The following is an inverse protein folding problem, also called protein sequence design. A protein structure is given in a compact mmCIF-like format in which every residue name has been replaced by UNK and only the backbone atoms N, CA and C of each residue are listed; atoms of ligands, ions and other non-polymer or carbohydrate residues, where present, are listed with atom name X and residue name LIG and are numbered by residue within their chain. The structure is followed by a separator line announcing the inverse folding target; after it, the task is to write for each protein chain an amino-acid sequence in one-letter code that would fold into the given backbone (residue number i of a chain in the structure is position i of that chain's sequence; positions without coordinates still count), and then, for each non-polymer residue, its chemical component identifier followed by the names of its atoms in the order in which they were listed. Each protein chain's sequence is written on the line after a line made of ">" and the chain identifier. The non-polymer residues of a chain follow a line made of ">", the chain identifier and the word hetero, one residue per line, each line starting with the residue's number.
data_IF_455764925250
#
_entry.id   IF_455764925250
#
_cell.length_a   1.000
_cell.length_b   1.000
_cell.length_c   1.000
_cell.angle_alpha   90.00
_cell.angle_beta   90.00
_cell.angle_gamma   90.00
#
_symmetry.space_group_name_H-M   'P 1'
#
loop_
_entity.id
_entity.type
_entity.pdbx_description
1 polymer ?
#
# COMPACT_ATOMS: atom_id res chain seq x y z
N UNK A 1 -17.04 -1.45 -1.59
CA UNK A 1 -18.54 -1.07 -2.18
C UNK A 1 -17.65 -0.16 -3.73
N UNK A 2 -17.42 1.34 -2.84
CA UNK A 2 -16.59 1.92 -3.57
C UNK A 2 -16.07 1.88 -4.91
N UNK A 3 -14.35 0.65 -4.32
CA UNK A 3 -14.18 0.08 -5.78
C UNK A 3 -14.59 -0.38 -6.66
N UNK A 4 -16.08 -1.43 -6.43
CA UNK A 4 -16.68 -1.34 -7.36
C UNK A 4 -17.14 -0.98 -8.27
N UNK A 5 -18.17 0.06 -7.62
CA UNK A 5 -17.78 0.69 -8.04
C UNK A 5 -17.69 2.17 -8.92
N UNK A 6 -16.30 2.53 -8.89
CA UNK A 6 -15.08 2.72 -9.30
C UNK A 6 -14.86 1.82 -10.77
N UNK A 7 -14.90 0.47 -10.49
CA UNK A 7 -14.52 -0.42 -11.32
C UNK A 7 -15.93 -0.49 -12.60
N UNK A 8 -16.65 -0.69 -11.83
CA UNK A 8 -18.10 -0.45 -12.96
C UNK A 8 -17.93 0.87 -14.05
N UNK A 9 -17.51 1.77 -13.41
CA UNK A 9 -17.24 2.94 -14.45
C UNK A 9 -16.46 2.58 -15.75
N UNK A 10 -15.42 2.06 -16.01
CA UNK A 10 -14.80 1.25 -16.48
C UNK A 10 -13.21 2.33 -16.61
N UNK A 11 -12.57 1.44 -17.19
CA UNK A 11 -10.64 1.91 -17.22
C UNK A 11 -10.70 3.06 -17.03
N UNK A 12 -10.46 3.55 -18.14
CA UNK A 12 -10.22 5.24 -18.63
C UNK A 12 -11.34 5.91 -17.65
N UNK A 13 -12.65 6.15 -17.61
CA UNK A 13 -13.04 7.03 -16.54
C UNK A 13 -13.59 6.72 -15.68
N UNK A 14 -13.24 5.60 -15.00
CA UNK A 14 -13.38 4.66 -13.09
C UNK A 14 -12.01 5.42 -12.80
N UNK A 15 -11.45 3.97 -13.20
CA UNK A 15 -10.12 3.44 -12.78
C UNK A 15 -9.28 4.34 -13.13
N UNK A 16 -8.63 5.15 -14.42
CA UNK A 16 -7.40 5.50 -14.34
C UNK A 16 -7.67 6.92 -14.17
N UNK A 17 -9.10 7.89 -13.84
CA UNK A 17 -8.90 8.81 -13.44
C UNK A 17 -9.02 9.10 -11.73
N UNK A 18 -9.58 8.50 -11.20
CA UNK A 18 -9.89 8.00 -9.97
C UNK A 18 -8.35 8.19 -9.22
N UNK A 19 -7.91 7.27 -9.64
CA UNK A 19 -6.73 6.75 -9.34
C UNK A 19 -5.66 7.88 -9.17
N UNK A 20 -5.75 8.33 -10.64
CA UNK A 20 -4.57 9.41 -11.04
C UNK A 20 -5.13 10.56 -10.15
N UNK A 21 -6.36 10.98 -9.19
CA UNK A 21 -6.39 12.16 -8.61
C UNK A 21 -6.32 11.58 -7.33
N UNK A 22 -6.55 10.41 -6.63
CA UNK A 22 -5.70 9.73 -5.17
C UNK A 22 -4.71 9.78 -5.23
N UNK A 23 -3.88 9.22 -6.07
CA UNK A 23 -2.21 9.05 -5.94
C UNK A 23 -1.38 10.34 -5.77
N UNK A 24 -1.92 11.14 -6.73
CA UNK A 24 -1.54 12.81 -6.79
C UNK A 24 -1.73 13.43 -5.75
N UNK A 25 -3.15 13.52 -4.59
CA UNK A 25 -3.27 13.89 -3.66
C UNK A 25 -2.39 13.17 -2.17
N UNK A 26 -2.26 11.49 -2.71
CA UNK A 26 -1.56 10.48 -1.65
C UNK A 26 0.01 11.49 -1.86
N UNK A 27 0.56 11.34 -2.60
CA UNK A 27 1.92 11.88 -3.13
C UNK A 27 2.26 13.40 -2.25
N UNK A 28 1.35 14.28 -2.21
CA UNK A 28 1.35 15.65 -1.94
C UNK A 28 1.31 15.28 0.07
N UNK A 29 0.10 14.40 0.83
CA UNK A 29 -0.14 14.38 1.68
C UNK A 29 1.55 13.74 2.33
N UNK A 30 2.20 13.06 1.79
CA UNK A 30 3.20 12.06 2.09
C UNK A 30 4.24 13.03 2.08
N UNK A 31 4.57 13.64 1.05
CA UNK A 31 5.53 14.94 1.58
C UNK A 31 5.14 16.00 2.73
N UNK A 32 4.19 16.19 3.32
CA UNK A 32 3.70 16.82 4.17
C UNK A 32 4.19 16.33 5.52
N UNK A 33 3.89 15.19 5.25
CA UNK A 33 4.02 14.27 6.38
C UNK A 33 5.81 14.05 6.64
N UNK A 34 6.07 13.55 5.25
CA UNK A 34 7.64 13.53 5.50
C UNK A 34 8.39 14.79 6.00
N UNK A 35 8.25 16.02 5.52
CA UNK A 35 8.92 17.17 6.12
C UNK A 35 9.12 17.34 7.54
N UNK A 36 6.82 16.98 7.45
CA UNK A 36 7.02 17.06 9.29
C UNK A 36 7.91 16.20 10.56
N UNK A 37 7.97 14.57 10.19
CA UNK A 37 8.52 13.95 10.55
C UNK A 37 10.08 14.23 11.04
N UNK A 38 10.81 14.29 9.54
CA UNK A 38 11.79 14.88 9.96
C UNK A 38 12.56 16.08 10.85
N UNK A 39 10.88 17.01 10.96
CA UNK A 39 11.38 17.93 12.09
C UNK A 39 11.43 17.86 13.06
N UNK A 40 10.78 16.71 13.63
CA UNK A 40 10.47 16.43 14.77
C UNK A 40 11.84 16.37 15.94
N UNK A 41 11.35 16.79 17.28
CA UNK A 41 12.60 16.95 18.02
C UNK A 41 13.02 15.00 18.46
N UNK A 42 14.42 15.16 17.92
CA UNK A 42 14.83 13.34 18.26
C UNK A 42 14.16 12.67 16.87
N UNK A 43 14.43 12.80 15.99
CA UNK A 43 14.15 12.80 14.58
C UNK A 43 15.46 12.22 14.26
N UNK A 44 16.69 12.97 14.19
CA UNK A 44 17.54 12.20 13.86
C UNK A 44 18.09 11.06 13.76
N UNK A 45 17.80 10.61 15.24
CA UNK A 45 18.61 8.81 15.47
C UNK A 45 17.61 7.92 14.67
N UNK A 46 16.30 8.25 14.38
CA UNK A 46 15.19 7.46 13.37
C UNK A 46 15.92 7.35 12.35
N UNK A 47 16.46 8.91 11.79
CA UNK A 47 17.08 8.89 10.51
C UNK A 47 18.21 8.37 10.16
N UNK A 48 19.09 8.03 11.34
CA UNK A 48 20.35 8.06 11.25
C UNK A 48 20.23 6.13 11.20
N UNK A 49 19.29 5.21 12.29
CA UNK A 49 18.72 4.22 11.96
C UNK A 49 18.35 3.79 10.50
N UNK A 50 17.39 4.49 9.92
CA UNK A 50 17.15 4.36 8.59
C UNK A 50 17.55 4.63 7.09
N UNK A 51 18.75 5.51 7.14
CA UNK A 51 19.37 6.04 6.38
C UNK A 51 20.83 5.21 6.28
N UNK A 52 21.29 5.08 7.72
CA UNK A 52 23.23 4.48 7.99
C UNK A 52 22.56 2.58 7.76
N UNK A 53 23.19 2.03 6.55
CA UNK A 53 23.04 0.42 6.73
C UNK A 53 23.82 0.00 7.59
N UNK A 54 23.50 -0.91 8.44
CA UNK A 54 24.30 -1.87 9.60
C UNK A 54 24.70 -3.12 8.85
N UNK A 55 26.01 -3.08 8.59
CA UNK A 55 26.60 -4.16 7.86
C UNK A 55 26.50 -5.61 8.63
N UNK A 56 26.61 -5.82 10.04
CA UNK A 56 26.58 -6.07 11.54
C UNK A 56 25.49 -6.92 11.40
N UNK A 57 24.38 -6.35 11.35
CA UNK A 57 22.63 -7.34 11.50
C UNK A 57 22.56 -7.89 9.82
N UNK A 58 23.13 -7.40 8.51
CA UNK A 58 22.88 -8.33 7.56
C UNK A 58 23.98 -9.38 7.81
N UNK A 59 25.18 -9.65 8.15
CA UNK A 59 26.15 -11.16 8.44
C UNK A 59 25.33 -11.70 9.52
N UNK A 60 24.81 -10.92 10.77
CA UNK A 60 24.13 -11.81 11.79
C UNK A 60 22.92 -12.74 11.32
N UNK A 61 22.20 -12.11 11.06
CA UNK A 61 20.79 -12.48 10.27
C UNK A 61 21.20 -13.78 9.14
N UNK A 62 22.63 -13.90 8.39
CA UNK A 62 22.67 -14.18 6.96
C UNK A 62 22.08 -14.03 6.03
N UNK A 63 23.34 -13.47 5.14
CA UNK A 63 23.72 -12.62 4.13
C UNK A 63 22.36 -13.05 3.24
N UNK A 64 22.30 -15.01 2.63
CA UNK A 64 21.22 -15.33 2.26
C UNK A 64 19.53 -15.32 2.50
N UNK A 65 19.54 -14.98 3.61
CA UNK A 65 18.26 -14.91 4.11
C UNK A 65 17.65 -13.41 4.18
N UNK A 66 18.54 -12.42 3.96
CA UNK A 66 18.02 -11.06 3.98
C UNK A 66 17.81 -11.05 2.75
N UNK A 67 19.17 -11.56 1.59
CA UNK A 67 18.31 -11.44 0.10
C UNK A 67 17.10 -11.68 -0.53
N UNK A 68 16.65 -13.41 0.60
CA UNK A 68 15.22 -14.00 0.03
C UNK A 68 13.98 -12.84 0.56
N UNK A 69 14.13 -12.48 1.57
CA UNK A 69 13.58 -11.31 2.07
C UNK A 69 13.36 -10.00 1.77
N UNK A 70 13.99 -9.70 0.74
CA UNK A 70 14.34 -8.16 0.05
C UNK A 70 13.50 -8.92 -1.24
N UNK A 71 13.79 -10.09 -1.40
CA UNK A 71 13.02 -10.56 -3.12
C UNK A 71 11.50 -10.60 -2.70
N UNK A 72 11.26 -11.42 -1.13
CA UNK A 72 9.88 -11.49 -1.18
C UNK A 72 9.40 -10.06 -1.02
N UNK A 73 9.78 -9.25 -0.34
CA UNK A 73 9.38 -7.96 -0.44
C UNK A 73 9.05 -7.29 -1.72
N UNK A 74 9.66 -7.58 -2.30
CA UNK A 74 10.07 -6.74 -4.07
C UNK A 74 8.53 -7.65 -5.05
N UNK A 75 8.49 -8.72 -4.51
CA UNK A 75 7.59 -9.46 -5.52
C UNK A 75 6.03 -8.84 -4.52
N UNK A 76 6.00 -8.54 -3.51
CA UNK A 76 5.03 -8.20 -2.62
C UNK A 76 4.20 -6.62 -2.93
N UNK A 77 5.60 -5.96 -3.02
CA UNK A 77 4.97 -4.45 -3.31
C UNK A 77 4.63 -4.27 -4.82
N UNK A 78 5.51 -5.08 -5.92
CA UNK A 78 4.94 -4.83 -7.54
C UNK A 78 3.88 -5.84 -7.28
N UNK A 79 3.32 -6.69 -6.89
CA UNK A 79 1.91 -7.61 -6.96
C UNK A 79 2.79 -8.59 -8.00
N UNK A 80 3.65 -8.90 -8.14
CA UNK A 80 3.86 -9.89 -9.16
C UNK A 80 3.46 -11.24 -9.04
N UNK A 81 3.31 -11.81 -7.63
CA UNK A 81 2.46 -13.13 -7.41
C UNK A 81 1.11 -13.26 -8.14
N UNK A 82 -0.01 -12.02 -8.06
CA UNK A 82 -1.06 -12.05 -8.28
C UNK A 82 -1.54 -11.45 -9.49
N UNK A 83 -0.41 -11.49 -10.31
CA UNK A 83 -0.56 -11.18 -12.19
C UNK A 83 -1.27 -9.71 -12.35
N UNK A 84 -0.82 -9.13 -10.98
CA UNK A 84 -1.89 -7.51 -11.80
C UNK A 84 -1.11 -6.91 -12.59
N UNK A 85 0.47 -6.92 -12.82
CA UNK A 85 1.35 -6.13 -13.54
C UNK A 85 0.91 -6.49 -14.96
N UNK A 86 0.82 -8.12 -14.93
CA UNK A 86 0.03 -8.96 -16.13
C UNK A 86 -0.76 -7.84 -17.29
N UNK A 87 -1.98 -8.09 -16.33
CA UNK A 87 -3.05 -7.47 -17.16
C UNK A 87 -2.92 -5.91 -17.20
N UNK A 88 -2.28 -5.51 -16.39
CA UNK A 88 -2.18 -3.84 -16.61
C UNK A 88 -1.22 -3.60 -18.14
N UNK A 89 0.25 -4.35 -17.64
CA UNK A 89 0.90 -4.22 -19.01
C UNK A 89 0.03 -4.72 -20.30
N UNK A 90 -1.47 -5.22 -20.35
CA UNK A 90 -1.86 -5.99 -21.40
C UNK A 90 -2.94 -4.09 -22.05
N UNK A 91 -3.12 -3.36 -21.17
CA UNK A 91 -3.53 -2.33 -21.33
C UNK A 91 -2.78 -1.26 -21.57
N UNK A 92 -1.14 -1.48 -22.05
CA UNK A 92 -0.50 -0.45 -22.33
C UNK A 92 -0.54 0.01 -23.36
N UNK A 93 -0.87 1.16 -24.56
CA UNK A 93 -0.63 1.24 -25.66
C UNK A 93 0.92 1.17 -26.66
N UNK A 94 0.51 0.23 -27.56
CA UNK A 94 1.93 0.54 -28.60
C UNK A 94 2.81 1.92 -28.62
N UNK A 95 2.09 3.00 -28.36
CA UNK A 95 3.51 3.85 -28.16
C UNK A 95 4.74 3.74 -26.69
N UNK A 96 4.00 3.05 -25.92
CA UNK A 96 4.94 2.93 -24.65
C UNK A 96 5.96 1.49 -24.70
N UNK A 97 6.75 1.57 -24.15
CA UNK A 97 7.95 0.28 -23.70
C UNK A 97 7.56 -0.37 -22.85
N UNK A 98 7.66 -1.69 -22.82
CA UNK A 98 7.26 -2.18 -21.28
C UNK A 98 8.01 -1.64 -20.43
N UNK A 99 9.66 -2.21 -20.73
CA UNK A 99 10.45 -1.87 -19.85
C UNK A 99 11.14 -0.40 -19.61
N UNK A 100 10.50 0.12 -20.23
CA UNK A 100 10.61 2.14 -19.93
C UNK A 100 9.40 2.34 -18.73
N UNK A 101 8.33 1.77 -18.57
CA UNK A 101 7.15 1.17 -18.15
C UNK A 101 7.55 0.72 -16.52
N UNK A 102 8.31 -0.64 -17.07
CA UNK A 102 9.01 -1.11 -15.92
C UNK A 102 9.51 -0.13 -14.80
N UNK A 103 10.49 0.38 -15.39
CA UNK A 103 11.81 1.07 -14.44
C UNK A 103 11.31 2.12 -14.11
N UNK A 104 10.14 3.06 -14.73
CA UNK A 104 9.37 4.20 -14.20
C UNK A 104 8.55 3.41 -12.92
N UNK A 105 7.66 2.07 -12.63
CA UNK A 105 7.21 1.90 -11.77
C UNK A 105 8.05 1.29 -10.69
N UNK A 106 8.99 0.37 -10.96
CA UNK A 106 10.15 0.57 -9.76
C UNK A 106 10.64 1.87 -9.05
N UNK A 107 10.87 2.66 -10.00
CA UNK A 107 11.25 3.94 -9.40
C UNK A 107 10.61 4.58 -8.41
N UNK A 108 9.55 4.67 -9.10
CA UNK A 108 8.08 5.35 -8.12
C UNK A 108 7.59 4.43 -6.99
N UNK A 109 7.98 2.91 -6.94
CA UNK A 109 7.54 2.56 -5.78
C UNK A 109 8.50 2.23 -5.10
N UNK A 110 9.55 2.28 -5.09
CA UNK A 110 11.26 2.75 -4.51
C UNK A 110 10.52 4.39 -4.07
N UNK A 111 10.76 5.38 -4.28
CA UNK A 111 10.68 6.35 -3.98
C UNK A 111 9.65 6.53 -3.21
N UNK A 112 8.34 5.80 -2.98
CA UNK A 112 6.88 6.11 -2.21
C UNK A 112 7.36 5.31 -0.84
N UNK A 113 7.87 4.05 -0.84
CA UNK A 113 8.35 3.57 0.16
C UNK A 113 9.53 3.94 1.04
N UNK A 114 10.30 5.02 0.41
CA UNK A 114 11.57 5.54 0.88
C UNK A 114 10.98 6.75 1.68
N UNK A 115 9.98 7.26 1.02
CA UNK A 115 9.32 8.81 1.70
C UNK A 115 8.36 8.26 2.76
N UNK A 116 7.82 6.99 2.94
CA UNK A 116 7.15 6.38 3.91
C UNK A 116 7.79 6.39 5.31
N UNK A 117 9.25 5.12 4.65
CA UNK A 117 10.17 5.61 5.79
C UNK A 117 10.49 6.63 6.45
N UNK A 118 10.89 7.63 5.87
CA UNK A 118 10.85 8.67 6.74
C UNK A 118 10.17 9.36 7.32
N UNK A 119 8.25 8.68 7.26
CA UNK A 119 7.73 9.49 7.90
C UNK A 119 7.83 8.54 9.34
N UNK A 120 7.73 7.01 9.17
CA UNK A 120 7.71 6.28 10.15
C UNK A 120 8.88 6.12 11.23
N UNK A 121 10.35 5.84 10.63
CA UNK A 121 11.12 5.31 11.73
C UNK A 121 11.80 7.15 12.02
N UNK A 122 11.78 8.15 11.65
CA UNK A 122 11.69 9.31 12.28
C UNK A 122 10.91 9.91 13.97
N UNK A 123 9.26 9.58 12.96
CA UNK A 123 8.12 9.70 14.02
C UNK A 123 8.29 9.13 15.42
N UNK A 124 8.73 7.48 15.10
CA UNK A 124 8.92 6.15 15.82
C UNK A 124 10.58 6.87 16.67
N UNK A 125 11.51 7.20 16.61
CA UNK A 125 12.40 7.68 17.42
C UNK A 125 12.22 8.80 18.23
N UNK A 126 11.46 9.57 17.71
CA UNK A 126 11.57 10.84 18.64
C UNK A 126 10.21 10.39 19.49
N UNK A 127 9.70 9.18 19.75
CA UNK A 127 8.72 9.41 20.53
C UNK A 127 8.80 8.45 21.74
N UNK A 128 9.94 7.56 21.06
CA UNK A 128 10.79 6.13 22.35
C UNK A 128 9.72 4.65 21.47
N UNK A 129 9.61 4.91 20.54
CA UNK A 129 8.30 3.33 20.53
C UNK A 129 9.30 2.71 19.26
N UNK A 130 9.08 1.44 19.28
CA UNK A 130 9.80 0.62 18.55
C UNK A 130 9.02 0.29 17.21
N UNK A 131 9.73 0.38 16.23
CA UNK A 131 9.43 0.47 14.66
C UNK A 131 9.00 -1.40 14.30
N UNK A 132 9.52 -2.09 14.96
CA UNK A 132 8.84 -3.58 14.74
C UNK A 132 7.65 -3.74 15.16
N UNK A 133 6.86 -3.04 15.82
CA UNK A 133 5.37 -3.50 15.99
C UNK A 133 4.16 -3.92 15.35
N UNK A 134 4.45 -4.18 13.50
CA UNK A 134 3.86 -4.79 12.73
C UNK A 134 2.48 -3.89 12.85
N UNK A 135 1.15 -4.67 12.67
CA UNK A 135 0.18 -3.31 11.97
C UNK A 135 -0.33 -2.36 13.32
N UNK A 136 0.06 -3.24 14.18
CA UNK A 136 0.07 -2.48 15.85
C UNK A 136 0.39 -1.12 16.06
N UNK A 137 1.67 -1.04 15.32
CA UNK A 137 2.24 0.65 14.74
C UNK A 137 1.39 1.25 14.04
N UNK A 138 0.88 1.02 12.91
CA UNK A 138 -0.14 2.40 12.46
C UNK A 138 -1.21 2.76 13.09
N UNK A 139 -2.07 1.56 13.60
CA UNK A 139 -3.43 1.97 14.14
C UNK A 139 -3.35 1.75 15.51
N UNK A 140 -2.53 1.76 16.31
CA UNK A 140 -2.67 2.07 17.53
C UNK A 140 -1.70 3.19 18.03
N UNK A 141 -0.24 2.93 17.75
CA UNK A 141 1.06 4.01 18.46
C UNK A 141 1.04 4.95 17.66
N UNK A 142 0.89 5.32 16.27
CA UNK A 142 1.04 6.23 15.49
C UNK A 142 -0.03 7.02 15.82
N UNK A 143 -1.80 6.50 16.23
CA UNK A 143 -2.26 7.72 16.92
C UNK A 143 -1.81 8.58 18.33
N UNK A 144 -1.58 7.49 19.04
CA UNK A 144 -0.89 8.31 20.40
C UNK A 144 0.48 8.75 20.37
N UNK A 145 1.35 8.64 18.84
CA UNK A 145 2.00 9.76 18.66
C UNK A 145 1.27 10.83 18.68
N UNK A 146 0.59 10.78 17.36
CA UNK A 146 0.05 12.37 16.95
C UNK A 146 -0.74 12.63 17.76
N UNK A 147 -1.42 11.97 18.90
CA UNK A 147 -2.26 12.98 20.32
C UNK A 147 -1.09 14.05 21.27
N UNK A 148 0.53 13.52 21.21
CA UNK A 148 1.04 14.08 21.92
C UNK A 148 1.62 15.14 21.00
N UNK A 149 1.82 15.13 19.89
CA UNK A 149 2.27 16.08 19.25
C UNK A 149 0.96 17.62 18.77
N UNK A 150 2.46 18.77 18.36
CA UNK A 150 1.93 20.02 18.39
C UNK A 150 0.85 19.38 16.48
N UNK A 151 -0.32 19.99 16.77
CA UNK A 151 -0.79 19.76 15.97
C UNK A 151 -1.42 18.68 15.45
N UNK A 152 -1.39 17.98 16.05
CA UNK A 152 -1.03 16.32 15.73
C UNK A 152 -2.83 15.71 14.98
N UNK A 153 -3.43 16.76 15.48
CA UNK A 153 -4.89 15.88 14.78
C UNK A 153 -5.03 16.16 13.54
N UNK A 154 -4.04 17.26 12.77
CA UNK A 154 -4.33 17.55 11.52
C UNK A 154 -3.46 16.33 10.72
N UNK A 155 -2.52 15.93 11.41
CA UNK A 155 -1.53 15.43 11.23
C UNK A 155 -1.57 13.83 10.60
N UNK A 156 -2.75 13.50 12.00
CA UNK A 156 -3.36 12.34 12.75
C UNK A 156 -4.26 12.03 11.06
N UNK A 157 -5.11 13.44 11.09
CA UNK A 157 -5.89 13.39 9.69
C UNK A 157 -5.75 12.80 8.41
N UNK A 158 -4.37 13.40 8.42
CA UNK A 158 -3.81 13.89 6.95
C UNK A 158 -2.80 12.15 6.87
N UNK A 159 -2.32 11.44 7.50
CA UNK A 159 -1.95 10.26 7.78
C UNK A 159 -3.40 9.20 7.52
N UNK A 160 -4.13 9.10 8.16
CA UNK A 160 -5.33 8.58 7.70
C UNK A 160 -5.78 7.99 6.40
N UNK A 161 -6.44 9.47 5.65
CA UNK A 161 -6.40 10.07 4.36
C UNK A 161 -5.30 9.50 3.61
N UNK A 162 -3.99 9.76 3.35
CA UNK A 162 -3.09 8.87 2.55
C UNK A 162 -3.36 7.70 3.17
N UNK A 163 -3.25 7.12 4.22
CA UNK A 163 -3.20 5.15 4.31
C UNK A 163 -4.22 4.89 3.56
N UNK A 164 -6.07 5.77 3.99
CA UNK A 164 -7.45 5.53 3.15
C UNK A 164 -6.81 5.20 1.50
N UNK A 165 -6.36 6.40 1.15
CA UNK A 165 -6.23 6.68 -0.65
C UNK A 165 -5.16 5.07 -0.88
N UNK A 166 -4.28 4.99 -0.32
CA UNK A 166 -3.09 4.09 -0.51
C UNK A 166 -3.80 2.50 -0.62
N UNK A 167 -4.60 2.21 0.61
CA UNK A 167 -5.20 1.41 0.74
C UNK A 167 -6.53 1.09 -0.59
N UNK A 168 -7.07 2.06 -0.74
CA UNK A 168 -8.20 2.26 -1.76
C UNK A 168 -7.43 2.12 -3.36
N UNK A 169 -6.46 2.43 -3.42
CA UNK A 169 -5.78 2.35 -5.10
C UNK A 169 -5.76 0.44 -5.20
N UNK A 170 -4.76 0.22 -3.88
CA UNK A 170 -4.69 -1.05 -4.71
C UNK A 170 -5.42 -2.07 -4.60
N UNK A 171 -6.89 -2.20 -3.68
CA UNK A 171 -8.25 -2.96 -4.08
C UNK A 171 -8.51 -2.57 -5.13
N UNK A 172 -8.45 -1.69 -5.86
CA UNK A 172 -9.35 -1.32 -7.10
C UNK A 172 -8.40 -1.89 -8.36
N UNK A 173 -7.26 -2.20 -8.06
CA UNK A 173 -5.86 -2.27 -9.13
C UNK A 173 -6.21 -4.20 -8.94
N UNK A 174 -6.33 -4.19 -7.36
CA UNK A 174 -6.62 -6.30 -7.42
C UNK A 174 -8.20 -6.32 -8.01
N UNK A 175 -9.50 -5.68 -8.10
CA UNK A 175 -10.73 -6.20 -8.23
C UNK A 175 -10.68 -5.69 -10.29
N UNK A 176 -9.83 -4.60 -10.77
CA UNK A 176 -9.54 -4.41 -11.82
C UNK A 176 -8.98 -6.12 -12.96
N UNK A 177 -8.14 -6.73 -11.80
CA UNK A 177 -7.40 -7.89 -12.05
C UNK A 177 -8.36 -9.79 -12.22
N UNK A 178 -9.03 -9.09 -10.95
CA UNK A 178 -10.24 -10.05 -11.10
C UNK A 178 -11.28 -9.56 -11.66
N UNK A 179 -11.99 -8.66 -12.14
CA UNK A 179 -12.85 -8.14 -13.25
C UNK A 179 -12.30 -8.94 -14.50
N UNK A 180 -11.13 -8.43 -15.01
CA UNK A 180 -10.23 -8.67 -16.33
C UNK A 180 -10.62 -10.08 -16.94
N UNK A 181 -10.09 -10.48 -15.94
CA UNK A 181 -9.90 -12.04 -15.56
C UNK A 181 -10.94 -12.51 -16.11
N UNK A 182 -12.08 -12.26 -15.18
CA UNK A 182 -13.32 -13.04 -15.43
C UNK A 182 -14.35 -12.35 -16.54
N UNK A 183 -13.84 -11.59 -16.95
CA UNK A 183 -14.39 -10.78 -18.26
C UNK A 183 -14.26 -11.79 -18.94
N UNK A 184 -12.67 -12.46 -19.22
CA UNK A 184 -11.82 -12.82 -20.79
C UNK A 184 -12.30 -14.75 -20.53
N UNK A 185 -12.59 -14.88 -19.14
CA UNK A 185 -13.11 -16.20 -19.25
C UNK A 185 -14.38 -16.72 -19.37
N UNK A 186 -15.35 -16.10 -19.19
CA UNK A 186 -16.97 -15.93 -19.54
C UNK A 186 -17.09 -15.15 -20.47
N UNK A 187 -16.70 -14.47 -21.03
CA UNK A 187 -17.30 -13.78 -22.25
C UNK A 187 -18.68 -12.39 -21.32
N UNK A 188 -18.02 -12.13 -20.28
CA UNK A 188 -19.69 -11.12 -19.87
C UNK A 188 -19.10 -10.25 -19.62
N UNK A 189 -20.15 -9.31 -19.76
CA UNK A 189 -20.17 -7.86 -19.87
C UNK A 189 -19.47 -7.39 -18.75
N UNK A 190 -19.06 -6.54 -18.68
CA UNK A 190 -18.47 -5.61 -17.66
C UNK A 190 -18.88 -5.57 -16.24
N UNK A 191 -20.44 -4.33 -16.04
CA UNK A 191 -21.44 -4.52 -15.41
C UNK A 191 -21.86 -5.46 -14.62
N UNK A 192 -21.82 -6.67 -15.51
CA UNK A 192 -22.55 -8.24 -15.02
C UNK A 192 -21.26 -8.78 -13.97
N UNK A 193 -20.24 -8.77 -14.97
CA UNK A 193 -19.00 -9.39 -13.71
C UNK A 193 -18.53 -8.89 -12.26
N UNK A 194 -18.95 -6.90 -12.51
CA UNK A 194 -18.60 -7.03 -11.35
C UNK A 194 -19.51 -7.16 -10.45
N UNK A 195 -20.96 -7.16 -10.93
CA UNK A 195 -21.93 -7.53 -9.62
C UNK A 195 -21.52 -8.77 -9.07
N UNK A 196 -21.41 -9.95 -9.79
CA UNK A 196 -21.15 -11.39 -9.67
C UNK A 196 -19.99 -11.59 -8.54
N UNK A 197 -18.76 -10.84 -9.25
CA UNK A 197 -17.61 -10.92 -8.54
C UNK A 197 -17.28 -9.97 -7.00
N UNK A 198 -18.02 -9.10 -7.35
CA UNK A 198 -18.87 -8.26 -5.86
C UNK A 198 -19.26 -9.02 -4.99
N UNK A 199 -20.49 -9.42 -5.70
CA UNK A 199 -21.06 -10.06 -4.16
C UNK A 199 -19.89 -11.89 -3.89
N UNK A 200 -19.49 -12.33 -4.79
CA UNK A 200 -18.71 -13.43 -4.27
C UNK A 200 -16.98 -13.10 -3.59
N UNK A 201 -16.79 -11.66 -3.33
CA UNK A 201 -16.12 -11.06 -2.56
C UNK A 201 -16.24 -10.85 -1.52
N UNK A 202 -17.74 -10.28 -1.60
CA UNK A 202 -18.41 -10.11 0.17
C UNK A 202 -18.65 -11.33 0.49
N UNK A 203 -19.10 -11.95 0.39
CA UNK A 203 -19.86 -13.18 0.09
C UNK A 203 -18.10 -14.18 1.28
N UNK A 204 -16.98 -14.29 0.34
CA UNK A 204 -15.69 -14.89 0.69
C UNK A 204 -14.96 -14.10 1.76
N UNK A 205 -15.49 -12.90 1.65
CA UNK A 205 -14.44 -12.20 3.33
C UNK A 205 -15.33 -12.36 4.99
N UNK A 206 -16.52 -12.83 4.88
CA UNK A 206 -17.24 -12.88 5.73
C UNK A 206 -16.64 -13.81 6.44
N UNK A 207 -16.12 -15.15 6.12
CA UNK A 207 -15.15 -15.84 6.83
C UNK A 207 -13.63 -15.27 7.72
N UNK A 208 -13.24 -14.75 7.56
CA UNK A 208 -12.21 -13.73 7.80
C UNK A 208 -12.69 -13.07 8.80
N UNK A 209 -13.59 -11.94 8.18
CA UNK A 209 -14.86 -11.13 9.12
C UNK A 209 -14.70 -11.47 10.86
N UNK A 210 -15.21 -12.73 10.57
CA UNK A 210 -16.07 -13.47 11.59
C UNK A 210 -14.80 -14.34 12.33
N UNK A 211 -13.97 -14.67 12.00
CA UNK A 211 -12.49 -15.01 12.40
C UNK A 211 -12.20 -14.66 13.51
N UNK A 212 -11.88 -13.23 13.61
CA UNK A 212 -11.78 -12.05 14.10
C UNK A 212 -12.66 -11.72 15.76
N UNK A 213 -13.98 -12.15 15.51
CA UNK A 213 -15.37 -12.00 16.50
C UNK A 213 -15.81 -13.38 16.90
N UNK A 214 -16.70 -13.71 16.25
CA UNK A 214 -17.63 -14.94 16.35
C UNK A 214 -16.93 -16.34 16.16
N UNK A 215 -16.04 -16.35 15.47
CA UNK A 215 -15.19 -17.88 15.37
C UNK A 215 -14.12 -17.52 16.16
N UNK A 216 -13.19 -16.92 17.01
CA UNK A 216 -12.14 -16.41 17.11
C UNK A 216 -11.74 -17.91 17.60
N UNK A 217 -12.57 -18.90 17.92
CA UNK A 217 -11.36 -20.71 18.04
C UNK A 217 -11.64 -20.84 16.80
N UNK A 218 -11.32 -20.23 15.12
CA UNK A 218 -11.56 -20.70 14.16
C UNK A 218 -10.36 -19.81 13.65
N UNK A 219 -9.01 -20.01 13.90
CA UNK A 219 -7.98 -19.59 13.38
C UNK A 219 -7.53 -20.13 11.86
N UNK A 220 -7.56 -19.67 11.11
CA UNK A 220 -6.87 -20.00 9.85
C UNK A 220 -5.34 -19.99 9.69
#
# INVERSE_FOLDING_TARGET
>A
LLSFFICSLGLQKGVERITKAMMSCLFLILLILCIRSVTLPGASEGLRFYLIPDFTRFTENGVGNTIFAAMGQAFFTLSLGIGAMAIFGSYIGKDHTLTGETINICLLDTLVAFLAGLIIFPSCFAFGVDPGQGPGLVFITLPNIFNQMVGGRIFGVLFFVFMTFAAQSTIIAVFENIISFSMDLFGTSRKKTVLINGIAIILLSLPCVFGFNIWSGFQP
#
